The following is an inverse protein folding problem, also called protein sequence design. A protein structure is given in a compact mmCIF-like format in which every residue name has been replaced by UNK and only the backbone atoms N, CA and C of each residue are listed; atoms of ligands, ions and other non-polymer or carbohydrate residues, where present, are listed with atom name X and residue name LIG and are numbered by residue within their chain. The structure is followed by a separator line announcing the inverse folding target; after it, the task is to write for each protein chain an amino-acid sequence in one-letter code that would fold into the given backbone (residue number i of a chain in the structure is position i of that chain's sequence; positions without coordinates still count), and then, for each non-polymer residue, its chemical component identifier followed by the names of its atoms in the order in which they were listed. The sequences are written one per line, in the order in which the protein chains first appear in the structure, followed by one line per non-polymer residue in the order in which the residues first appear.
data_IF_042249355806
#
_entry.id   IF_042249355806
#
_cell.length_a   1.000
_cell.length_b   1.000
_cell.length_c   1.000
_cell.angle_alpha   90.00
_cell.angle_beta   90.00
_cell.angle_gamma   90.00
#
_symmetry.space_group_name_H-M   'P 1'
#
loop_
_entity.id
_entity.type
_entity.pdbx_description
1 polymer ?
#
# COMPACT_ATOMS: atom_id res chain seq x y z
N UNK A 1 -9.40 -5.28 -21.76
CA UNK A 1 -9.06 -5.58 -20.29
C UNK A 1 -10.13 -5.67 -19.07
N UNK A 2 -10.22 -6.57 -18.19
CA UNK A 2 -11.18 -6.95 -17.30
C UNK A 2 -11.48 -5.58 -16.25
N UNK A 3 -12.72 -5.31 -16.61
CA UNK A 3 -13.26 -4.25 -15.70
C UNK A 3 -14.33 -5.45 -14.75
N UNK A 4 -14.62 -4.81 -14.11
CA UNK A 4 -16.29 -5.41 -12.82
C UNK A 4 -16.51 -4.58 -11.88
N UNK A 5 -18.45 -4.67 -12.16
CA UNK A 5 -19.09 -3.84 -11.08
C UNK A 5 -18.73 -3.96 -9.67
N UNK A 6 -17.92 -4.02 -9.09
CA UNK A 6 -17.89 -3.93 -7.87
C UNK A 6 -18.15 -2.84 -6.68
N UNK A 7 -18.51 -2.65 -5.64
CA UNK A 7 -18.96 -1.89 -4.95
C UNK A 7 -19.57 -0.13 -5.30
N UNK A 8 -20.30 -0.37 -6.64
CA UNK A 8 -20.76 1.07 -7.34
C UNK A 8 -19.72 1.82 -8.27
N UNK A 9 -18.77 0.98 -8.15
CA UNK A 9 -17.43 1.30 -9.14
C UNK A 9 -17.13 0.11 -10.25
N UNK A 10 -16.57 0.47 -11.58
CA UNK A 10 -16.11 -0.37 -12.08
C UNK A 10 -14.81 -0.38 -11.61
N UNK A 11 -14.11 -1.62 -11.32
CA UNK A 11 -12.79 -1.75 -10.66
C UNK A 11 -11.96 -2.38 -11.88
N UNK A 12 -10.86 -2.16 -12.32
CA UNK A 12 -10.47 -2.61 -12.93
C UNK A 12 -9.20 -3.31 -12.54
N UNK A 13 -8.97 -4.55 -13.11
CA UNK A 13 -7.79 -5.85 -12.58
C UNK A 13 -7.06 -6.92 -13.30
N UNK A 14 -6.07 -7.12 -12.73
CA UNK A 14 -5.25 -7.90 -13.79
C UNK A 14 -4.69 -8.93 -13.06
N UNK A 15 -4.63 -10.16 -13.81
CA UNK A 15 -4.33 -12.03 -12.68
C UNK A 15 -2.65 -12.28 -13.66
N UNK A 16 -1.73 -12.34 -12.71
CA UNK A 16 -0.76 -12.84 -12.81
C UNK A 16 -0.57 -14.16 -11.73
N UNK A 17 0.01 -15.38 -12.60
CA UNK A 17 0.50 -16.34 -12.22
C UNK A 17 -0.51 -17.31 -11.27
N UNK A 18 -0.36 -18.64 -10.83
CA UNK A 18 -1.27 -19.62 -10.06
C UNK A 18 -0.86 -19.63 -8.84
N UNK A 19 -1.66 -20.33 -7.77
CA UNK A 19 -1.75 -20.90 -6.56
C UNK A 19 -2.76 -19.72 -5.52
N UNK A 20 -2.01 -19.53 -4.63
CA UNK A 20 -3.25 -19.21 -3.41
C UNK A 20 -3.70 -17.68 -3.49
N UNK A 21 -4.58 -17.03 -3.96
CA UNK A 21 -4.78 -15.20 -4.17
C UNK A 21 -3.86 -14.61 -3.00
N UNK A 22 -3.38 -13.56 -4.07
CA UNK A 22 -2.74 -12.44 -2.97
C UNK A 22 -3.04 -11.58 -4.18
N UNK A 23 -4.17 -10.19 -3.09
CA UNK A 23 -4.64 -9.18 -3.24
C UNK A 23 -3.41 -8.20 -3.19
N UNK A 24 -3.15 -7.23 -4.34
CA UNK A 24 -1.59 -6.18 -3.75
C UNK A 24 -2.55 -4.76 -3.77
N UNK A 25 -2.07 -4.04 -3.11
CA UNK A 25 -2.87 -2.52 -2.57
C UNK A 25 -1.69 -1.86 -3.02
N UNK A 26 -1.75 -0.87 -4.01
CA UNK A 26 -0.79 -0.16 -3.94
C UNK A 26 -0.89 1.26 -2.78
N UNK A 27 -0.07 1.66 -3.03
CA UNK A 27 0.58 3.25 -2.13
C UNK A 27 0.22 4.53 -2.71
N UNK A 28 -0.69 5.80 -2.09
CA UNK A 28 -0.69 6.73 -2.63
C UNK A 28 0.17 7.11 -3.97
N UNK A 29 -0.59 7.76 -4.59
CA UNK A 29 -0.17 8.57 -6.27
C UNK A 29 0.54 6.89 -6.91
N UNK A 30 0.65 5.91 -6.77
CA UNK A 30 0.77 5.06 -7.51
C UNK A 30 -0.07 3.91 -8.34
N UNK A 31 -1.19 3.27 -7.04
CA UNK A 31 -1.68 2.26 -7.31
C UNK A 31 -1.41 1.17 -7.70
N UNK A 32 -1.42 0.41 -8.69
CA UNK A 32 -1.04 -1.03 -8.45
C UNK A 32 0.24 -0.99 -9.60
N UNK A 33 0.51 -0.20 -10.15
CA UNK A 33 2.04 0.02 -10.48
C UNK A 33 3.46 0.58 -9.48
N UNK A 34 3.03 0.48 -8.40
CA UNK A 34 3.85 0.44 -7.10
C UNK A 34 4.47 -1.28 -7.14
N UNK A 35 4.01 -2.47 -7.48
CA UNK A 35 4.43 -3.50 -7.65
C UNK A 35 4.98 -4.04 -8.76
N UNK A 36 5.60 -3.25 -9.80
CA UNK A 36 6.18 -3.35 -10.97
C UNK A 36 7.21 -4.45 -10.91
N UNK A 37 7.98 -4.13 -9.86
CA UNK A 37 9.57 -4.66 -9.40
C UNK A 37 9.70 -6.05 -9.12
N UNK A 38 8.35 -6.08 -8.12
CA UNK A 38 8.22 -7.35 -7.43
C UNK A 38 6.99 -8.29 -8.02
N UNK A 39 6.69 -7.92 -9.13
CA UNK A 39 5.09 -8.73 -9.79
C UNK A 39 5.57 -10.06 -10.40
N UNK A 40 6.56 -9.95 -10.72
CA UNK A 40 7.37 -11.40 -11.41
C UNK A 40 7.32 -12.39 -10.29
N UNK A 41 8.07 -12.06 -9.68
CA UNK A 41 8.69 -12.88 -8.76
C UNK A 41 7.70 -13.55 -7.26
N UNK A 42 6.20 -12.48 -6.97
CA UNK A 42 5.49 -12.85 -6.60
C UNK A 42 4.44 -13.83 -7.33
N UNK A 43 4.50 -13.50 -8.64
CA UNK A 43 3.69 -14.72 -8.96
C UNK A 43 3.98 -15.96 -9.47
N UNK A 44 5.64 -16.36 -8.79
CA UNK A 44 5.63 -17.49 -9.01
C UNK A 44 5.15 -18.47 -8.25
N UNK A 45 4.72 -18.05 -7.08
CA UNK A 45 4.35 -18.51 -5.75
C UNK A 45 2.48 -18.35 -5.55
N UNK A 46 2.41 -17.23 -6.24
CA UNK A 46 0.67 -16.63 -5.39
C UNK A 46 -0.03 -16.36 -7.08
N UNK A 47 -1.91 -16.85 -6.97
CA UNK A 47 -2.58 -15.86 -7.97
C UNK A 47 -2.70 -14.60 -7.37
N UNK A 48 -2.09 -13.72 -8.47
CA UNK A 48 -1.91 -11.98 -7.83
C UNK A 48 -3.33 -11.72 -8.10
N UNK A 49 -4.03 -10.92 -7.40
CA UNK A 49 -5.22 -9.49 -7.80
C UNK A 49 -4.33 -8.40 -8.04
N UNK A 50 -3.87 -8.16 -8.59
CA UNK A 50 -3.36 -6.35 -8.93
C UNK A 50 -4.55 -5.57 -9.49
N UNK A 51 -4.80 -4.47 -8.82
CA UNK A 51 -6.00 -3.75 -9.18
C UNK A 51 -5.66 -2.28 -9.10
N UNK A 52 -6.65 -1.22 -9.55
CA UNK A 52 -6.30 -0.26 -9.15
C UNK A 52 -7.40 0.18 -8.18
N UNK A 53 -6.98 0.77 -7.49
CA UNK A 53 -7.86 1.31 -6.20
C UNK A 53 -8.69 2.37 -6.78
N UNK A 54 -10.53 2.74 -6.08
CA UNK A 54 -10.71 3.79 -6.50
C UNK A 54 -10.33 4.92 -6.56
N UNK A 55 -10.40 5.77 -7.28
CA UNK A 55 -9.24 6.80 -7.71
C UNK A 55 -8.13 7.11 -8.47
N UNK A 56 -7.90 5.43 -8.66
CA UNK A 56 -6.39 5.84 -9.77
C UNK A 56 -6.58 4.75 -10.59
N UNK A 57 -5.62 4.99 -11.50
CA UNK A 57 -5.70 4.15 -12.72
C UNK A 57 -6.59 4.02 -13.53
N UNK A 58 -7.36 3.14 -14.17
CA UNK A 58 -8.33 2.58 -14.64
C UNK A 58 -9.95 2.58 -14.29
N UNK A 59 -9.62 2.22 -13.13
CA UNK A 59 -10.80 2.26 -12.43
C UNK A 59 -11.32 3.40 -11.85
N UNK A 60 -12.90 3.70 -11.58
CA UNK A 60 -13.56 4.31 -11.86
C UNK A 60 -12.88 5.85 -10.76
N UNK A 61 -13.42 7.02 -10.81
CA UNK A 61 -13.14 7.93 -9.99
C UNK A 61 -13.88 9.12 -8.95
N UNK A 62 -14.81 8.33 -8.62
CA UNK A 62 -16.24 9.08 -8.29
C UNK A 62 -15.86 10.38 -7.67
N UNK A 63 -16.53 11.63 -7.60
CA UNK A 63 -16.21 12.59 -6.91
C UNK A 63 -17.09 12.64 -5.76
N UNK A 64 -16.57 12.29 -4.58
CA UNK A 64 -16.60 11.73 -3.10
C UNK A 64 -15.86 11.49 -1.79
N UNK A 65 -15.41 11.78 -0.78
CA UNK A 65 -14.75 11.59 0.56
C UNK A 65 -14.55 9.86 0.06
N UNK A 66 -13.05 10.02 0.30
CA UNK A 66 -12.10 8.78 0.23
C UNK A 66 -12.15 8.41 2.07
N UNK A 67 -11.74 7.56 2.30
CA UNK A 67 -11.57 6.68 4.00
C UNK A 67 -10.98 5.27 3.39
N UNK A 68 -10.69 4.75 4.50
CA UNK A 68 -10.09 3.48 4.60
C UNK A 68 -11.01 2.70 4.26
N UNK A 69 -12.04 2.61 5.16
CA UNK A 69 -13.01 1.42 4.76
C UNK A 69 -13.91 1.30 3.56
N UNK A 70 -14.17 2.39 3.27
CA UNK A 70 -14.19 2.47 1.55
C UNK A 70 -13.10 1.80 0.60
N UNK A 71 -12.34 1.71 0.68
CA UNK A 71 -11.17 1.20 0.11
C UNK A 71 -11.34 -0.47 0.49
N UNK A 72 -11.31 -1.24 1.80
CA UNK A 72 -11.36 -2.03 2.02
C UNK A 72 -12.72 -2.82 1.88
N UNK A 73 -13.70 -2.14 1.50
CA UNK A 73 -15.07 -2.58 1.04
C UNK A 73 -14.89 -2.74 -0.79
N UNK A 74 -14.37 -1.63 -1.08
CA UNK A 74 -14.29 -2.09 -2.60
C UNK A 74 -13.36 -3.41 -3.55
N UNK A 75 -11.86 -3.75 -2.06
CA UNK A 75 -11.41 -4.79 -2.23
C UNK A 75 -12.27 -6.09 -1.35
N UNK A 76 -13.17 -6.07 -0.71
CA UNK A 76 -14.37 -7.11 -0.59
C UNK A 76 -15.41 -7.58 -1.51
N UNK A 77 -16.21 -6.43 -1.82
CA UNK A 77 -16.90 -6.78 -3.19
C UNK A 77 -15.61 -7.19 -3.99
N UNK A 78 -14.68 -6.73 -4.88
CA UNK A 78 -14.04 -7.52 -5.87
C UNK A 78 -13.91 -9.08 -5.86
N UNK A 79 -13.43 -9.12 -4.29
CA UNK A 79 -13.00 -10.31 -4.24
C UNK A 79 -13.77 -11.50 -4.40
N UNK A 80 -15.41 -10.83 -3.80
CA UNK A 80 -16.98 -12.02 -4.04
C UNK A 80 -16.73 -11.51 -5.75
N UNK A 81 -16.99 -10.40 -6.06
CA UNK A 81 -17.27 -10.62 -8.12
C UNK A 81 -16.03 -11.24 -8.38
N UNK A 82 -15.16 -11.94 -8.00
CA UNK A 82 -14.23 -12.66 -8.71
C UNK A 82 -14.18 -14.31 -8.70
N UNK A 83 -15.17 -14.88 -7.42
CA UNK A 83 -15.47 -15.66 -6.59
C UNK A 83 -14.37 -16.39 -5.74
N UNK A 84 -13.52 -15.37 -5.43
CA UNK A 84 -12.30 -15.62 -4.29
C UNK A 84 -13.12 -15.25 -2.70
N UNK A 85 -13.50 -16.49 -2.15
CA UNK A 85 -13.52 -16.07 -0.60
C UNK A 85 -12.84 -15.52 -0.11
N UNK A 86 -11.48 -16.24 0.12
CA UNK A 86 -10.50 -15.43 1.27
C UNK A 86 -8.76 -15.37 -0.03
N UNK A 87 -8.07 -14.72 0.99
CA UNK A 87 -6.67 -14.12 -0.33
C UNK A 87 -6.15 -13.64 1.09
N UNK A 88 -4.88 -13.69 0.74
CA UNK A 88 -3.64 -13.25 1.27
C UNK A 88 -3.89 -11.64 1.00
N UNK A 89 -3.22 -10.59 1.57
CA UNK A 89 -3.10 -9.35 1.33
C UNK A 89 -2.02 -8.21 1.73
N UNK A 90 -1.24 -8.06 0.50
CA UNK A 90 0.08 -6.95 0.33
C UNK A 90 -0.77 -5.90 0.05
N UNK A 91 -0.28 -5.12 1.00
CA UNK A 91 -0.41 -3.43 0.77
C UNK A 91 0.94 -2.69 0.66
N UNK A 92 1.48 -1.21 0.24
CA UNK A 92 2.50 -0.81 0.46
C UNK A 92 2.48 0.95 0.75
N UNK A 93 2.63 1.44 2.09
CA UNK A 93 2.33 3.05 1.83
C UNK A 93 0.94 2.59 2.45
N UNK A 94 -0.60 3.75 1.66
CA UNK A 94 -1.27 3.54 1.76
C UNK A 94 -2.08 1.96 1.74
N UNK A 95 -1.86 1.61 0.76
CA UNK A 95 -1.82 0.34 0.31
C UNK A 95 -2.08 -0.70 1.77
N UNK A 96 -0.78 -0.76 2.82
CA UNK A 96 -0.28 -1.26 3.63
C UNK A 96 -1.50 -0.65 4.61
N UNK A 97 -1.99 0.10 5.24
CA UNK A 97 -2.95 1.05 5.61
C UNK A 97 -4.41 0.10 5.64
N UNK A 98 -4.50 0.37 4.21
CA UNK A 98 -5.92 -0.20 3.75
C UNK A 98 -5.85 -1.60 3.71
N UNK A 99 -4.63 -2.28 3.68
CA UNK A 99 -4.45 -3.35 4.20
C UNK A 99 -4.75 -4.58 5.50
N UNK A 100 -4.41 -3.22 6.55
CA UNK A 100 -4.54 -3.32 7.79
C UNK A 100 -5.42 -3.24 8.22
N UNK A 101 -6.56 -2.15 7.46
CA UNK A 101 -8.54 -2.21 7.97
C UNK A 101 -9.12 -2.98 7.46
N UNK A 102 -8.91 -3.55 6.02
CA UNK A 102 -9.38 -4.78 5.46
C UNK A 102 -9.51 -6.18 6.04
N UNK A 103 -8.17 -6.51 6.73
CA UNK A 103 -8.10 -7.42 7.93
C UNK A 103 -8.70 -7.34 8.88
N UNK A 104 -9.05 -6.34 9.38
CA UNK A 104 -9.68 -6.34 11.22
C UNK A 104 -11.05 -5.64 10.52
N UNK A 105 -11.62 -5.61 9.33
CA UNK A 105 -12.97 -5.21 9.24
C UNK A 105 -13.91 -6.57 8.21
N UNK A 106 -13.11 -7.30 7.61
CA UNK A 106 -13.27 -8.81 6.91
C UNK A 106 -12.41 -10.15 7.46
N UNK A 107 -12.11 -10.14 8.44
CA UNK A 107 -11.06 -11.47 8.98
C UNK A 107 -11.45 -12.66 8.27
N UNK A 108 -13.19 -12.84 7.91
CA UNK A 108 -13.10 -14.09 7.38
C UNK A 108 -12.82 -14.04 5.82
N UNK A 109 -12.56 -13.04 5.05
CA UNK A 109 -11.71 -13.19 3.87
C UNK A 109 -10.19 -13.21 3.65
N UNK A 110 -9.51 -12.90 4.90
CA UNK A 110 -8.23 -12.66 4.86
C UNK A 110 -7.21 -14.16 5.26
N UNK A 111 -6.41 -14.50 4.80
CA UNK A 111 -4.94 -15.53 5.49
C UNK A 111 -4.50 -14.70 5.76
N UNK A 112 -3.41 -13.96 5.53
CA UNK A 112 -2.60 -13.42 5.88
C UNK A 112 -2.56 -11.83 5.21
N UNK A 113 -1.82 -10.80 6.16
CA UNK A 113 -1.32 -9.74 5.84
C UNK A 113 0.17 -9.07 5.60
N UNK A 114 0.43 -8.58 4.73
CA UNK A 114 1.47 -7.94 4.32
C UNK A 114 1.57 -6.11 4.40
N UNK A 115 1.56 -5.74 5.37
CA UNK A 115 1.69 -4.27 5.85
C UNK A 115 2.87 -3.73 5.57
N UNK A 116 3.50 -2.99 4.32
CA UNK A 116 4.65 -2.65 4.09
C UNK A 116 4.52 -0.84 4.04
N UNK A 117 5.85 -0.92 5.00
CA UNK A 117 6.10 0.95 4.97
C UNK A 117 4.77 1.48 5.59
N UNK A 118 4.29 1.22 5.86
CA UNK A 118 2.69 1.79 6.69
C UNK A 118 2.69 2.17 8.13
N UNK A 119 1.99 3.11 8.58
CA UNK A 119 1.57 3.38 10.14
C UNK A 119 -0.17 3.09 10.01
N UNK A 120 -0.34 3.48 11.47
CA UNK A 120 -1.48 3.28 12.55
C UNK A 120 -2.71 4.51 12.04
N UNK A 121 -1.56 5.79 12.80
CA UNK A 121 -2.18 7.04 12.72
C UNK A 121 -0.80 8.22 12.59
N UNK A 122 -1.60 9.48 11.65
CA UNK A 122 -0.87 10.04 11.56
C UNK A 122 -0.21 10.92 12.36
N UNK A 123 1.11 11.57 12.99
CA UNK A 123 1.01 12.43 13.88
C UNK A 123 1.14 14.32 13.38
N UNK A 124 1.37 14.87 13.97
CA UNK A 124 1.64 16.19 13.32
C UNK A 124 2.39 16.60 11.79
N UNK A 125 3.75 15.88 11.98
CA UNK A 125 4.40 16.06 10.77
C UNK A 125 4.09 15.14 9.65
N UNK A 126 3.20 14.12 9.56
CA UNK A 126 2.29 13.56 8.54
C UNK A 126 1.39 14.26 7.85
N UNK A 127 0.50 14.93 8.99
CA UNK A 127 -0.14 16.00 8.54
C UNK A 127 0.43 16.92 7.73
N UNK A 128 1.01 17.58 8.35
CA UNK A 128 1.98 19.06 7.61
C UNK A 128 2.57 18.34 6.18
N UNK A 129 2.91 17.27 6.05
CA UNK A 129 3.16 16.68 4.74
C UNK A 129 2.12 16.19 3.61
N UNK A 130 1.04 15.87 4.13
CA UNK A 130 0.05 15.46 3.10
C UNK A 130 -0.63 16.60 3.20
N UNK A 131 -0.73 17.49 3.40
CA UNK A 131 -1.62 18.55 3.75
C UNK A 131 -0.84 20.02 2.31
N UNK A 132 0.88 19.76 2.64
CA UNK A 132 1.54 19.93 1.39
C UNK A 132 1.67 19.31 0.05
N UNK A 133 1.48 18.37 -0.11
CA UNK A 133 1.28 17.64 -1.24
C UNK A 133 -0.42 17.80 -2.12
N UNK A 134 -1.01 17.75 -0.72
CA UNK A 134 -2.42 18.55 -1.49
C UNK A 134 -2.43 20.23 -1.92
N UNK A 135 -1.63 20.95 -1.25
CA UNK A 135 -1.57 22.34 -1.64
C UNK A 135 -0.69 22.00 -2.91
N UNK A 136 0.54 21.50 -3.18
CA UNK A 136 1.26 21.47 -4.74
C UNK A 136 -0.02 20.80 -5.99
N UNK A 137 -0.62 19.75 -5.50
CA UNK A 137 -1.32 19.50 -6.21
C UNK A 137 -2.14 20.16 -7.04
N UNK A 138 -2.74 20.84 -5.71
CA UNK A 138 -4.31 22.16 -6.51
C UNK A 138 -3.43 22.97 -6.92
N UNK A 139 -2.27 23.59 -6.76
CA UNK A 139 -1.45 25.09 -7.38
C UNK A 139 -0.91 24.57 -8.66
N UNK A 140 -0.04 23.35 -8.79
CA UNK A 140 0.81 22.65 -9.76
C UNK A 140 0.26 21.47 -10.77
N UNK A 141 -1.22 21.59 -9.97
CA UNK A 141 -0.93 19.87 -10.91
C UNK A 141 -0.42 18.48 -10.18
N UNK A 142 -0.65 17.67 -10.82
CA UNK A 142 0.47 16.23 -10.53
C UNK A 142 1.38 16.42 -11.30
N UNK A 143 2.41 17.29 -11.27
CA UNK A 143 3.64 17.86 -12.14
C UNK A 143 4.49 17.16 -11.45
N UNK A 144 5.40 17.39 -12.51
CA UNK A 144 6.79 16.34 -12.16
C UNK A 144 7.84 17.46 -11.21
N UNK A 145 7.51 18.87 -10.85
CA UNK A 145 7.90 19.40 -9.48
C UNK A 145 7.28 18.20 -7.99
N UNK A 146 6.03 18.08 -8.21
CA UNK A 146 5.48 17.59 -7.53
C UNK A 146 5.53 15.95 -7.29
N UNK A 147 6.11 15.43 -8.14
CA UNK A 147 6.72 14.13 -7.99
C UNK A 147 8.02 14.02 -7.60
N UNK A 148 9.02 14.88 -7.98
CA UNK A 148 10.38 14.99 -7.55
C UNK A 148 10.19 15.18 -5.96
N UNK A 149 9.18 16.19 -5.70
CA UNK A 149 8.94 16.15 -4.03
C UNK A 149 9.22 15.06 -3.63
N UNK A 150 7.90 13.94 -3.85
CA UNK A 150 7.89 12.52 -3.30
C UNK A 150 8.82 11.88 -3.16
N UNK A 151 10.03 12.02 -4.63
CA UNK A 151 10.83 10.76 -4.97
C UNK A 151 11.94 11.70 -3.51
N UNK A 152 12.11 12.53 -3.57
CA UNK A 152 13.15 12.98 -2.25
C UNK A 152 12.59 12.30 -1.00
N UNK A 153 11.34 11.92 -0.78
CA UNK A 153 11.20 11.54 0.27
C UNK A 153 11.00 9.92 0.65
N UNK A 154 10.95 9.75 -0.34
CA UNK A 154 10.35 8.03 -0.98
C UNK A 154 11.73 7.29 -0.86
N UNK A 155 12.63 7.83 -1.78
CA UNK A 155 13.54 7.04 -2.05
C UNK A 155 14.94 6.99 -1.48
N UNK A 156 15.75 6.35 -1.58
CA UNK A 156 17.60 6.62 -0.48
C UNK A 156 18.20 7.58 -1.71
N UNK A 157 18.81 8.04 -1.03
CA UNK A 157 20.02 8.94 -1.71
C UNK A 157 20.97 7.96 -2.65
N UNK A 158 21.76 7.04 -1.57
CA UNK A 158 22.27 6.39 -2.55
C UNK A 158 21.62 5.41 -3.78
N UNK A 159 20.55 5.56 -3.94
CA UNK A 159 20.09 4.88 -4.94
C UNK A 159 19.47 5.44 -6.08
N UNK A 160 19.35 6.83 -5.96
CA UNK A 160 19.02 8.00 -6.70
C UNK A 160 20.44 8.26 -7.37
N UNK A 161 21.29 8.41 -6.85
CA UNK A 161 22.82 8.95 -7.24
C UNK A 161 23.29 7.20 -7.96
N UNK A 162 22.37 6.02 -7.73
CA UNK A 162 23.15 5.14 -8.34
C UNK A 162 22.53 5.04 -10.29
N UNK A 163 23.15 4.21 -11.05
CA UNK A 163 22.56 4.10 -12.20
C UNK A 163 20.90 4.22 -12.96
N UNK A 164 20.45 3.24 -11.73
CA UNK A 164 18.68 3.03 -11.93
C UNK A 164 18.28 4.26 -11.73
N UNK A 165 18.68 5.69 -11.06
CA UNK A 165 18.09 6.69 -10.58
C UNK A 165 17.30 7.90 -11.40
N UNK A 166 18.20 7.98 -12.54
CA UNK A 166 17.42 8.85 -13.55
C UNK A 166 16.09 8.22 -13.74
N UNK A 167 15.97 6.59 -14.51
CA UNK A 167 14.98 6.64 -14.72
C UNK A 167 13.84 6.02 -14.20
N UNK A 168 14.32 6.11 -12.89
CA UNK A 168 13.82 5.66 -12.11
C UNK A 168 12.43 7.25 -11.50
N UNK A 169 13.37 8.41 -11.61
CA UNK A 169 12.76 9.78 -11.40
C UNK A 169 11.58 10.01 -12.38
N UNK A 170 12.04 9.31 -13.88
CA UNK A 170 11.43 9.67 -15.22
C UNK A 170 9.94 8.69 -15.08
N UNK A 171 10.03 7.69 -14.13
CA UNK A 171 9.02 6.98 -14.48
C UNK A 171 7.96 7.48 -12.98
N UNK A 172 8.19 7.71 -12.20
CA UNK A 172 7.60 8.31 -10.84
C UNK A 172 6.63 9.77 -11.60
N UNK A 173 7.77 10.59 -12.45
CA UNK A 173 6.62 11.90 -12.69
C UNK A 173 5.61 11.56 -13.80
N UNK A 174 5.77 10.32 -14.26
CA UNK A 174 4.92 9.56 -15.44
C UNK A 174 3.93 9.28 -14.69
N UNK A 175 4.10 7.91 -13.90
CA UNK A 175 3.18 7.91 -13.02
C UNK A 175 2.25 8.95 -11.70
N UNK A 176 3.32 9.40 -11.50
CA UNK A 176 2.36 10.89 -10.29
C UNK A 176 1.11 11.55 -11.67
N UNK A 177 1.80 11.88 -12.78
CA UNK A 177 0.90 12.31 -14.52
C UNK A 177 -0.12 11.69 -14.28
N UNK A 178 -0.01 10.88 -13.89
CA UNK A 178 -1.55 9.87 -14.59
C UNK A 178 -2.87 10.05 -13.64
N UNK A 179 -2.54 10.77 -12.13
CA UNK A 179 -3.23 10.64 -11.05
C UNK A 179 -3.96 12.21 -11.30
N UNK A 180 -5.08 12.45 -11.15
CA UNK A 180 -6.02 13.17 -10.80
C UNK A 180 -6.01 14.45 -9.84
N UNK A 181 -5.90 15.25 -9.32
CA UNK A 181 -5.52 16.35 -8.35
C UNK A 181 -6.67 16.02 -7.53
N UNK A 182 -7.84 15.76 -7.95
CA UNK A 182 -9.02 15.36 -6.68
C UNK A 182 -9.19 14.17 -6.12
N UNK A 183 -8.04 13.12 -6.97
CA UNK A 183 -7.82 11.81 -6.47
C UNK A 183 -6.64 12.18 -5.51
N UNK A 184 -6.01 13.03 -5.36
CA UNK A 184 -4.41 13.33 -4.76
C UNK A 184 -4.81 13.74 -3.68
N UNK A 185 -6.08 15.10 -3.27
CA UNK A 185 -6.71 15.44 -2.76
C UNK A 185 -7.25 14.78 -1.68
N UNK A 186 -8.23 13.76 -2.18
CA UNK A 186 -9.09 13.11 -1.23
C UNK A 186 -8.25 11.97 -0.82
N UNK A 187 -7.48 11.38 -1.15
CA UNK A 187 -6.22 10.63 -0.46
C UNK A 187 -5.38 10.90 0.57
N UNK A 188 -5.12 11.99 0.21
CA UNK A 188 -4.07 13.15 1.44
C UNK A 188 -5.51 13.39 2.77
N UNK A 189 -6.51 13.58 2.50
CA UNK A 189 -7.65 13.94 3.26
C UNK A 189 -7.55 12.39 4.09
N UNK A 190 -7.95 11.11 3.67
CA UNK A 190 -8.53 10.32 4.17
C UNK A 190 -6.87 9.94 5.17
N UNK A 191 -5.80 10.09 4.36
CA UNK A 191 -4.53 10.04 5.16
C UNK A 191 -4.49 10.63 6.92
N UNK A 192 -4.48 11.87 6.60
CA UNK A 192 -4.99 12.52 7.76
C UNK A 192 -5.68 12.55 8.59
N UNK A 193 -6.83 11.70 8.65
CA UNK A 193 -7.84 11.53 8.98
C UNK A 193 -7.98 10.03 9.89
N UNK A 194 -7.12 9.12 9.02
CA UNK A 194 -7.10 7.65 9.68
C UNK A 194 -6.68 7.87 11.20
N UNK A 195 -7.50 6.37 11.59
CA UNK A 195 -7.49 6.07 12.85
C UNK A 195 -7.42 4.73 13.32
N UNK A 196 -6.42 3.70 12.38
CA UNK A 196 -6.48 2.29 12.89
C UNK A 196 -6.09 1.71 14.31
N UNK A 197 -5.56 2.66 15.08
CA UNK A 197 -5.35 1.72 16.08
C UNK A 197 -6.57 0.66 16.83
N UNK A 198 -7.74 1.16 17.23
CA UNK A 198 -8.32 -0.15 17.64
C UNK A 198 -8.89 -1.26 16.36
N UNK A 199 -8.43 -1.07 15.40
CA UNK A 199 -8.54 -2.10 14.01
C UNK A 199 -7.45 -2.85 14.20
N UNK A 200 -5.79 -2.56 14.86
CA UNK A 200 -4.82 -3.08 14.82
C UNK A 200 -5.46 -4.15 16.32
N UNK A 201 -5.75 -3.94 16.86
CA UNK A 201 -5.94 -4.69 18.52
C UNK A 201 -6.94 -6.30 17.69
N UNK A 202 -7.65 -5.93 16.55
CA UNK A 202 -8.73 -6.99 16.72
C UNK A 202 -8.59 -7.97 15.35
N UNK A 203 -7.29 -7.46 14.66
CA UNK A 203 -6.68 -8.18 13.48
C UNK A 203 -6.27 -9.72 13.89
N UNK A 204 -6.66 -10.94 13.54
CA UNK A 204 -6.80 -12.34 13.91
C UNK A 204 -5.98 -13.02 12.93
N UNK A 205 -5.99 -12.26 11.47
CA UNK A 205 -4.89 -12.86 10.59
C UNK A 205 -3.09 -12.65 11.05
N UNK A 206 -2.32 -13.73 10.87
CA UNK A 206 -1.20 -13.77 11.00
C UNK A 206 -0.82 -12.15 10.11
N UNK A 207 0.11 -11.17 10.56
CA UNK A 207 0.14 -10.48 9.83
C UNK A 207 2.11 -9.95 10.13
N UNK A 208 2.67 -9.83 8.91
CA UNK A 208 4.25 -8.76 8.86
C UNK A 208 3.99 -7.53 8.16
N UNK A 209 4.52 -6.88 9.26
CA UNK A 209 4.86 -5.40 8.81
C UNK A 209 6.40 -5.17 8.73
N UNK A 210 6.31 -4.95 7.30
CA UNK A 210 8.06 -4.67 6.93
C UNK A 210 7.89 -3.20 6.78
N UNK A 211 9.38 -2.77 7.21
CA UNK A 211 9.84 -1.18 7.43
C UNK A 211 10.83 -0.93 7.37
N UNK A 212 11.54 0.08 7.23
CA UNK A 212 12.61 0.98 6.54
C UNK A 212 13.21 1.96 7.25
N UNK A 213 14.66 1.96 7.83
CA UNK A 213 15.00 2.57 8.58
C UNK A 213 15.03 4.24 8.25
N UNK A 214 15.08 4.46 6.82
CA UNK A 214 15.89 5.92 6.09
C UNK A 214 14.10 6.44 5.69
N UNK A 215 12.97 5.52 5.97
CA UNK A 215 11.78 5.85 5.66
C UNK A 215 11.06 7.57 6.02
N UNK A 216 10.86 7.94 5.01
CA UNK A 216 11.00 9.61 5.59
C UNK A 216 8.93 9.65 5.21
N UNK A 217 8.37 9.23 4.73
CA UNK A 217 7.38 9.31 4.66
C UNK A 217 6.43 8.38 6.01
N UNK A 218 6.70 6.99 5.93
CA UNK A 218 6.41 6.58 7.52
C UNK A 218 7.10 5.66 8.19
N UNK A 219 7.49 6.73 8.68
CA UNK A 219 8.70 6.52 9.51
C UNK A 219 8.21 5.04 10.65
N UNK A 220 9.39 4.22 11.18
CA UNK A 220 8.88 3.10 11.82
C UNK A 220 8.34 3.80 13.11
N UNK A 221 9.35 5.17 13.79
CA UNK A 221 8.33 5.65 14.76
C UNK A 221 7.77 7.04 14.33
N UNK A 222 6.80 7.28 15.00
CA UNK A 222 6.53 8.44 14.87
C UNK A 222 6.26 9.53 16.16
N UNK A 223 6.01 10.55 16.46
CA UNK A 223 5.88 11.45 17.41
C UNK A 223 4.59 10.96 17.98
N UNK A 224 4.66 11.57 19.57
CA UNK A 224 3.63 10.76 20.41
C UNK A 224 1.58 11.28 20.19
N UNK A 225 2.04 11.67 18.91
CA UNK A 225 0.24 11.67 18.74
C UNK A 225 0.22 10.75 17.65
N UNK A 226 1.12 9.96 16.51
CA UNK A 226 0.73 8.76 15.58
C UNK A 226 1.06 7.64 16.70
N UNK A 227 1.08 6.64 15.40
CA UNK A 227 1.13 5.76 15.80
C UNK A 227 2.13 4.54 14.47
N UNK A 228 3.27 4.65 14.47
CA UNK A 228 4.18 4.06 13.55
C UNK A 228 4.41 2.46 13.20
N UNK A 229 5.14 1.98 12.21
CA UNK A 229 5.55 0.73 12.04
C UNK A 229 5.60 -0.13 13.72
N UNK A 230 6.52 0.41 14.38
CA UNK A 230 6.38 -0.09 15.43
C UNK A 230 5.56 -0.08 16.12
N UNK A 231 4.80 0.50 16.60
CA UNK A 231 3.19 0.57 17.23
C UNK A 231 2.59 -0.35 16.64
N UNK A 232 2.42 -0.46 15.15
CA UNK A 232 1.08 -1.10 14.69
C UNK A 232 1.86 -2.69 14.92
N UNK A 233 3.53 -3.24 14.76
CA UNK A 233 3.71 -4.31 14.87
C UNK A 233 3.50 -4.88 16.81
N UNK A 234 3.21 -4.03 17.68
CA UNK A 234 3.16 -4.30 19.04
C UNK A 234 1.90 -4.73 19.53
N UNK A 235 0.71 -3.95 18.25
CA UNK A 235 -0.15 -3.93 18.77
C UNK A 235 -1.18 -4.67 18.46
N UNK A 236 -0.77 -5.71 16.75
CA UNK A 236 -1.68 -6.82 16.52
C UNK A 236 -1.18 -8.02 16.81
N UNK A 237 -1.83 -9.24 17.32
CA UNK A 237 -1.48 -9.99 18.29
C UNK A 237 -1.02 -10.70 17.75
N UNK A 238 -0.68 -11.49 16.28
CA UNK A 238 -0.19 -12.35 15.72
C UNK A 238 0.93 -11.36 14.30
N UNK A 239 1.73 -10.78 15.17
CA UNK A 239 2.27 -10.03 14.08
C UNK A 239 3.91 -9.98 14.23
N UNK A 240 4.86 -10.19 12.83
CA UNK A 240 5.87 -10.24 12.45
C UNK A 240 6.71 -8.61 12.08
N UNK A 241 7.82 -8.57 12.84
CA UNK A 241 8.37 -7.12 11.75
C UNK A 241 9.19 -7.45 11.09
N UNK A 242 9.70 -6.39 10.51
CA UNK A 242 11.18 -6.78 9.30
C UNK A 242 11.84 -5.27 9.69
N UNK A 243 12.73 -4.92 9.37
CA UNK A 243 13.14 -3.39 9.54
C UNK A 243 14.80 -3.88 8.57
N UNK A 244 14.12 -2.85 7.56
CA UNK A 244 15.43 -2.58 6.29
C UNK A 244 16.31 -1.46 7.21
N UNK A 245 17.32 -1.77 6.90
CA UNK A 245 18.17 -0.54 8.05
C UNK A 245 19.13 0.66 6.98
N UNK A 246 19.15 0.42 5.58
CA UNK A 246 20.26 0.69 4.69
C UNK A 246 18.98 1.73 3.66
N UNK A 247 17.42 1.64 3.57
CA UNK A 247 16.36 1.96 2.16
C UNK A 247 15.81 3.04 2.56
N UNK A 248 15.01 3.88 1.95
CA UNK A 248 14.03 4.80 2.38
C UNK A 248 12.64 3.97 1.97
N UNK A 249 11.31 4.74 1.87
CA UNK A 249 10.18 3.97 1.60
C UNK A 249 9.91 3.09 0.73
N UNK A 250 11.16 3.19 -0.67
CA UNK A 250 10.39 2.46 -1.43
C UNK A 250 11.20 0.90 -2.13
N UNK A 251 11.01 0.46 -0.37
CA UNK A 251 11.80 -1.27 -0.39
C UNK A 251 11.60 -2.26 -2.19
N UNK A 252 10.87 -1.49 -2.57
CA UNK A 252 9.79 -2.30 -3.80
C UNK A 252 10.41 -2.41 -4.95
N UNK A 253 11.26 -1.43 -4.76
CA UNK A 253 12.39 -0.88 -5.88
C UNK A 253 13.80 -0.75 -5.51
N UNK A 254 14.01 -0.38 -4.16
CA UNK A 254 15.16 -0.41 -3.92
C UNK A 254 15.84 -2.07 -3.24
N UNK A 255 15.19 -2.94 -3.22
CA UNK A 255 15.58 -3.93 -2.36
C UNK A 255 14.45 -4.84 -2.69
N UNK A 256 14.25 -5.23 -3.74
CA UNK A 256 12.98 -6.12 -4.66
C UNK A 256 13.00 -7.28 -3.97
N UNK A 257 13.83 -8.33 -4.35
CA UNK A 257 14.53 -9.37 -3.94
C UNK A 257 14.16 -9.85 -2.52
N UNK A 258 14.74 -9.16 -1.44
CA UNK A 258 14.22 -9.15 0.11
C UNK A 258 13.01 -9.31 0.23
N UNK A 259 12.00 -7.89 -0.61
CA UNK A 259 11.05 -7.83 -0.15
C UNK A 259 9.94 -9.16 -0.61
N UNK A 260 10.50 -9.51 -2.05
CA UNK A 260 9.55 -10.94 -2.62
C UNK A 260 9.77 -11.79 -1.42
N UNK A 261 11.55 -12.47 -1.04
CA UNK A 261 11.79 -13.73 -0.32
C UNK A 261 11.11 -13.59 1.35
N UNK A 262 10.56 -12.42 1.51
CA UNK A 262 10.13 -12.18 2.85
C UNK A 262 8.80 -12.18 3.02
N UNK A 263 8.05 -11.85 2.37
CA UNK A 263 6.81 -12.16 1.59
C UNK A 263 6.53 -13.55 1.32
N UNK A 264 7.19 -14.24 0.57
CA UNK A 264 6.84 -15.52 0.06
C UNK A 264 6.85 -16.71 1.11
N UNK A 265 8.12 -16.25 2.10
CA UNK A 265 8.27 -17.12 3.51
C UNK A 265 6.97 -16.94 4.52
N UNK A 266 7.04 -15.62 4.47
CA UNK A 266 5.88 -15.15 5.80
C UNK A 266 4.50 -15.45 5.39
N UNK A 267 4.28 -15.25 3.82
CA UNK A 267 2.42 -15.61 3.46
C UNK A 267 2.24 -17.23 3.51
N UNK A 268 3.40 -18.27 3.15
CA UNK A 268 3.34 -19.21 3.16
C UNK A 268 3.33 -20.04 4.62
N UNK A 269 3.93 -19.04 5.33
CA UNK A 269 3.43 -19.79 7.37
C UNK A 269 2.17 -19.43 7.51
N UNK A 270 1.62 -18.03 7.15
CA UNK A 270 0.65 -18.11 7.75
C UNK A 270 -0.75 -18.68 7.41
N UNK A 271 -0.27 -19.12 6.32
CA UNK A 271 -1.65 -19.84 5.85
C UNK A 271 -1.41 -21.55 5.88
N UNK A 272 -0.41 -22.33 6.40
CA UNK A 272 -0.69 -23.25 7.04
C UNK A 272 -0.73 -23.01 8.38
N UNK A 273 -0.82 -21.71 9.17
CA UNK A 273 -1.36 -21.56 10.30
C UNK A 273 -2.48 -21.05 10.20
N UNK A 274 -3.26 -20.54 9.26
CA UNK A 274 -4.91 -20.30 9.16
C UNK A 274 -5.83 -21.42 8.33
N UNK A 275 -5.22 -22.77 7.43
CA UNK A 275 -6.20 -23.09 6.90
C UNK A 275 -5.65 -24.59 7.43
N UNK A 276 -4.08 -24.82 7.73
CA UNK A 276 -4.14 -26.13 8.24
C UNK A 276 -3.35 -26.78 6.73
#
# INVERSE_FOLDING_TARGET
MPKVEANGINIFYEYMGDGEPLALIGGSLFGRQNFGMVWEGLAENFKLISYDQRGYGQTDRPLQSYDLDLWADDLAALLDKLGISRAHVMGTSAGGMIALKFAAKYPEKCIGVVSDCAFAKCDGMRKIMFRTWRHMATSWGCSPEFADHVVTQAVGAEYLDGPNGPDLIEMVRTIVGLNSVETVVQACLAMEKMDLREDCKIITSPTLVITAKKDMLTPMETGSTGAGALWVSENIPDCEMIVYEDIGHADLVECPEKTIASTIDFLHRAKKKVLG
#
